data_IF_097403049635
#
_entry.id   IF_097403049635
#
_cell.length_a   1.000
_cell.length_b   1.000
_cell.length_c   1.000
_cell.angle_alpha   90.00
_cell.angle_beta   90.00
_cell.angle_gamma   90.00
#
_symmetry.space_group_name_H-M   'P 1'
#
loop_
_entity.id
_entity.type
_entity.pdbx_description
1 polymer ?
#
# COMPACT_ATOMS: atom_id res chain seq x y z
N UNK A 1 -0.80 46.28 -41.09
CA UNK A 1 -1.13 46.13 -39.77
C UNK A 1 -1.49 45.11 -39.53
N UNK A 2 -2.80 44.99 -39.17
CA UNK A 2 -3.72 43.86 -39.54
C UNK A 2 -2.85 42.30 -39.31
N UNK A 3 -2.17 42.03 -40.01
CA UNK A 3 -1.97 40.34 -40.57
C UNK A 3 -0.64 40.53 -38.97
N UNK A 4 -0.01 41.34 -38.80
CA UNK A 4 1.16 41.06 -37.83
C UNK A 4 0.33 41.41 -36.15
N UNK A 5 -0.78 41.63 -35.96
CA UNK A 5 -1.56 41.81 -34.76
C UNK A 5 -2.42 40.11 -34.60
N UNK A 6 -2.53 39.83 -35.69
CA UNK A 6 -3.37 38.17 -36.11
C UNK A 6 -1.81 37.39 -35.30
N UNK A 7 -0.62 37.21 -36.08
CA UNK A 7 0.21 36.41 -35.52
C UNK A 7 0.85 36.65 -34.46
N UNK A 8 0.83 37.78 -34.20
CA UNK A 8 1.04 38.07 -31.97
C UNK A 8 0.40 37.53 -31.74
N UNK A 9 -0.76 37.02 -31.99
CA UNK A 9 -2.05 36.76 -30.74
C UNK A 9 -1.85 35.82 -31.07
N UNK A 10 -1.67 34.78 -32.37
CA UNK A 10 -1.52 33.69 -32.24
C UNK A 10 -0.23 33.00 -31.26
N UNK A 11 1.05 33.22 -31.45
CA UNK A 11 1.98 33.53 -30.71
C UNK A 11 1.75 33.56 -29.25
N UNK A 12 1.18 34.49 -28.75
CA UNK A 12 0.82 34.54 -27.35
C UNK A 12 -0.14 33.18 -26.87
N UNK A 13 -1.15 33.35 -27.58
CA UNK A 13 -2.09 31.74 -27.69
C UNK A 13 -1.38 30.58 -27.48
N UNK A 14 -0.66 30.66 -28.60
CA UNK A 14 0.17 29.09 -28.11
C UNK A 14 1.02 29.36 -27.13
N UNK A 15 1.50 30.72 -26.49
CA UNK A 15 2.55 30.50 -25.22
C UNK A 15 1.46 29.80 -23.67
N UNK A 16 0.39 31.07 -24.09
CA UNK A 16 -0.71 30.82 -23.04
C UNK A 16 -0.87 29.28 -22.84
N UNK A 17 -1.44 28.49 -23.92
CA UNK A 17 -2.09 27.17 -24.06
C UNK A 17 -1.35 25.99 -24.57
N UNK A 18 -0.12 26.51 -24.48
CA UNK A 18 1.20 25.10 -25.14
C UNK A 18 0.91 24.77 -26.55
N UNK A 19 1.91 23.74 -27.40
CA UNK A 19 1.86 23.48 -28.50
C UNK A 19 2.09 21.97 -27.86
N UNK A 20 1.49 21.15 -28.57
CA UNK A 20 1.49 19.61 -28.70
C UNK A 20 2.75 19.12 -27.86
N UNK A 21 4.24 19.72 -28.23
CA UNK A 21 5.30 19.17 -27.74
C UNK A 21 6.15 19.92 -26.36
N UNK A 22 5.00 20.83 -26.31
CA UNK A 22 5.50 22.07 -24.82
C UNK A 22 4.58 22.16 -24.35
N UNK A 23 4.37 22.27 -22.72
CA UNK A 23 3.12 22.44 -21.53
C UNK A 23 3.37 24.04 -21.00
N UNK A 24 2.45 24.63 -21.89
CA UNK A 24 2.38 25.87 -21.54
C UNK A 24 2.70 26.38 -19.80
N UNK A 25 3.16 27.29 -19.68
CA UNK A 25 3.10 27.76 -17.98
C UNK A 25 2.30 27.52 -17.27
N UNK A 26 1.44 28.06 -18.26
CA UNK A 26 -0.38 28.30 -17.38
C UNK A 26 -1.12 26.59 -17.24
N UNK A 27 -0.80 26.09 -18.18
CA UNK A 27 -1.58 24.56 -17.94
C UNK A 27 -0.41 23.71 -16.74
N UNK A 28 0.82 24.31 -17.04
CA UNK A 28 2.03 23.75 -15.46
C UNK A 28 1.31 23.83 -14.23
N UNK A 29 0.97 25.65 -14.10
CA UNK A 29 0.72 25.97 -12.89
C UNK A 29 -0.73 25.84 -12.99
N UNK A 30 -2.04 25.70 -13.66
CA UNK A 30 -3.32 24.69 -13.17
C UNK A 30 -2.52 23.65 -12.57
N UNK A 31 -1.52 22.64 -13.52
CA UNK A 31 -1.67 21.11 -13.61
C UNK A 31 -0.84 20.90 -11.44
N UNK A 32 0.04 22.10 -11.38
CA UNK A 32 0.53 22.08 -10.11
C UNK A 32 -0.34 22.31 -9.26
N UNK A 33 -1.07 23.42 -9.04
CA UNK A 33 -1.96 23.71 -8.47
C UNK A 33 -3.14 22.53 -8.02
N UNK A 34 -3.81 21.77 -9.38
CA UNK A 34 -4.38 20.81 -8.50
C UNK A 34 -3.91 19.77 -7.84
N UNK A 35 -2.36 19.20 -8.55
CA UNK A 35 -1.78 18.33 -7.40
C UNK A 35 -1.41 18.82 -6.40
N UNK A 36 -0.96 19.77 -5.95
CA UNK A 36 -0.85 20.27 -4.31
C UNK A 36 -2.10 20.43 -3.59
N UNK A 37 -3.29 20.88 -4.26
CA UNK A 37 -4.11 20.88 -3.65
C UNK A 37 -5.37 19.45 -3.16
N UNK A 38 -4.39 18.62 -4.16
CA UNK A 38 -4.99 16.84 -4.08
C UNK A 38 -4.17 16.54 -2.94
N UNK A 39 -2.65 16.76 -2.92
CA UNK A 39 -1.81 16.19 -2.33
C UNK A 39 -2.21 17.24 -0.70
N UNK A 40 -2.90 17.91 -0.78
CA UNK A 40 -2.84 18.66 1.20
C UNK A 40 -3.71 18.12 1.43
N UNK A 41 -4.91 17.73 0.78
CA UNK A 41 -6.13 16.71 1.43
C UNK A 41 -5.80 15.43 1.74
N UNK A 42 -4.95 14.93 0.98
CA UNK A 42 -4.28 13.72 1.63
C UNK A 42 -3.65 13.58 2.71
N UNK A 43 -2.58 14.86 2.57
CA UNK A 43 -1.58 14.75 3.78
C UNK A 43 -1.94 15.38 5.18
N UNK A 44 -3.46 16.14 4.69
CA UNK A 44 -4.10 17.00 5.90
C UNK A 44 -3.94 15.90 7.31
N UNK A 45 -5.00 14.85 7.30
CA UNK A 45 -4.64 14.25 8.32
C UNK A 45 -3.42 13.80 8.85
N UNK A 46 -2.98 13.44 7.99
CA UNK A 46 -1.70 13.07 8.65
C UNK A 46 -0.88 13.97 9.09
N UNK A 47 -0.75 15.46 8.89
CA UNK A 47 -0.04 16.53 9.52
C UNK A 47 -0.81 16.52 11.24
N UNK A 48 -2.06 16.73 11.05
CA UNK A 48 -2.88 16.86 11.71
C UNK A 48 -2.90 15.80 13.06
N UNK A 49 -2.80 14.67 12.83
CA UNK A 49 -2.38 13.76 14.02
C UNK A 49 -0.94 14.03 14.08
N UNK A 50 -0.02 14.59 13.71
CA UNK A 50 1.26 14.45 13.80
C UNK A 50 1.47 15.10 14.88
N UNK A 51 0.28 16.76 14.61
CA UNK A 51 0.22 17.82 15.74
C UNK A 51 0.26 17.43 17.03
N UNK A 52 -1.08 16.97 16.69
CA UNK A 52 -1.83 16.62 18.19
C UNK A 52 -1.51 15.37 18.95
N UNK A 53 -0.48 14.87 18.36
CA UNK A 53 0.58 13.77 19.68
C UNK A 53 1.26 14.84 20.32
N UNK A 54 1.48 15.72 19.71
CA UNK A 54 2.51 16.73 20.81
C UNK A 54 2.20 17.47 21.43
N UNK A 55 0.17 17.43 21.69
CA UNK A 55 -0.51 18.82 22.07
C UNK A 55 -0.64 18.08 23.26
N UNK A 56 -0.54 18.98 24.52
CA UNK A 56 -1.45 18.54 26.10
C UNK A 56 -2.62 18.11 25.81
N UNK A 57 -3.26 18.04 27.04
CA UNK A 57 -4.48 17.46 27.39
C UNK A 57 -5.49 18.72 26.72
N UNK A 58 -5.03 20.00 27.53
CA UNK A 58 -5.69 21.51 27.59
C UNK A 58 -5.61 21.93 26.61
N UNK A 59 -4.41 21.98 25.34
CA UNK A 59 -4.74 22.20 24.05
C UNK A 59 -5.26 21.50 23.04
N UNK A 60 -5.39 20.30 23.67
CA UNK A 60 -6.52 19.51 22.87
C UNK A 60 -7.89 19.85 23.35
N UNK A 61 -8.03 20.44 24.02
CA UNK A 61 -9.73 21.02 24.99
C UNK A 61 -9.78 22.57 24.33
N UNK A 62 -8.70 22.96 23.72
CA UNK A 62 -8.98 24.72 23.67
C UNK A 62 -9.14 24.52 22.07
N UNK A 63 -10.28 25.69 21.47
CA UNK A 63 -10.80 25.42 20.32
C UNK A 63 -9.71 26.64 19.68
N UNK A 64 -9.13 27.63 20.46
CA UNK A 64 -8.18 28.56 19.62
C UNK A 64 -6.71 28.07 19.53
N UNK A 65 -6.59 26.66 20.11
CA UNK A 65 -5.24 25.98 19.63
C UNK A 65 -5.41 24.89 18.53
N UNK A 66 -5.18 24.77 17.15
CA UNK A 66 -5.46 23.77 16.54
C UNK A 66 -4.50 23.48 15.66
N UNK A 67 -2.87 24.23 15.38
CA UNK A 67 -1.96 23.68 14.51
C UNK A 67 -0.90 23.57 15.83
N UNK A 68 -0.52 24.78 16.49
CA UNK A 68 0.50 24.95 17.21
C UNK A 68 0.38 24.68 18.60
N UNK A 69 1.23 23.88 19.23
CA UNK A 69 0.82 23.04 20.59
C UNK A 69 1.48 24.12 21.47
N UNK A 70 1.20 24.67 22.39
CA UNK A 70 1.49 25.46 23.77
C UNK A 70 3.14 25.15 24.21
N UNK A 71 2.96 24.17 24.30
CA UNK A 71 4.47 23.59 24.59
C UNK A 71 4.41 21.67 24.16
N UNK A 72 5.79 21.53 23.98
CA UNK A 72 5.66 19.96 23.42
C UNK A 72 5.55 18.47 24.94
N UNK A 73 4.33 18.29 24.64
CA UNK A 73 3.59 16.89 25.58
C UNK A 73 4.11 15.94 24.70
N UNK A 74 5.11 15.47 25.44
CA UNK A 74 5.39 13.23 25.16
C UNK A 74 4.26 12.85 26.20
N UNK A 75 3.61 12.77 26.52
CA UNK A 75 3.19 12.41 27.78
C UNK A 75 1.91 11.79 27.04
N UNK A 76 1.84 12.18 25.49
CA UNK A 76 0.78 11.10 25.08
C UNK A 76 1.41 9.96 24.50
N UNK A 77 2.39 10.45 24.00
CA UNK A 77 3.35 8.58 23.92
C UNK A 77 3.47 7.87 24.62
N UNK A 78 4.39 8.14 26.04
CA UNK A 78 4.20 7.64 27.02
C UNK A 78 2.91 6.49 26.96
N UNK A 79 1.81 7.11 27.14
CA UNK A 79 0.48 6.19 27.14
C UNK A 79 0.14 5.46 26.11
N UNK A 80 0.75 5.94 24.73
CA UNK A 80 -0.26 5.21 23.95
C UNK A 80 1.38 3.72 24.07
N UNK A 81 2.10 4.15 24.04
CA UNK A 81 3.47 2.92 24.49
C UNK A 81 2.38 2.02 25.20
N UNK A 82 2.08 2.17 26.60
CA UNK A 82 1.22 1.35 27.89
C UNK A 82 0.00 0.86 27.04
N UNK A 83 -0.58 1.70 26.81
CA UNK A 83 -1.95 1.14 26.22
C UNK A 83 -2.04 0.03 25.19
N UNK A 84 -0.89 0.20 24.15
CA UNK A 84 -0.59 -0.98 23.35
C UNK A 84 0.13 -2.02 23.81
N UNK A 85 0.97 -2.16 24.63
CA UNK A 85 1.66 -2.99 25.42
C UNK A 85 2.63 -3.19 24.38
N UNK A 86 3.53 -1.79 23.46
CA UNK A 86 4.35 -1.96 22.38
C UNK A 86 5.31 -2.53 22.30
N UNK A 87 6.02 -3.24 22.96
CA UNK A 87 6.87 -4.07 23.00
C UNK A 87 6.48 -5.43 22.59
N UNK A 88 5.77 -5.99 23.39
CA UNK A 88 5.12 -7.24 23.30
C UNK A 88 4.01 -7.55 21.70
N UNK A 89 3.14 -6.19 21.17
CA UNK A 89 2.40 -5.81 20.24
C UNK A 89 3.61 -5.98 19.02
N UNK A 90 4.77 -5.40 18.69
CA UNK A 90 5.14 -5.08 17.99
C UNK A 90 6.44 -6.38 17.75
N UNK A 91 6.29 -7.25 18.82
CA UNK A 91 7.13 -8.78 19.02
C UNK A 91 6.11 -9.50 17.97
N UNK A 92 4.80 -9.55 18.74
CA UNK A 92 3.67 -10.37 17.96
C UNK A 92 3.46 -10.13 16.52
N UNK A 93 4.01 -8.87 15.96
CA UNK A 93 3.21 -8.18 14.98
C UNK A 93 4.93 -9.19 13.74
N UNK A 94 6.00 -8.45 14.22
CA UNK A 94 6.96 -8.95 13.50
C UNK A 94 7.18 -10.67 13.46
N UNK A 95 6.82 -11.59 14.33
CA UNK A 95 6.91 -12.78 14.66
C UNK A 95 5.61 -13.10 13.40
N UNK A 96 4.14 -12.44 13.64
CA UNK A 96 3.10 -12.76 12.63
C UNK A 96 3.42 -12.67 11.05
N UNK A 97 4.29 -11.65 10.90
CA UNK A 97 4.44 -11.53 9.13
C UNK A 97 5.75 -11.61 9.25
N UNK A 98 7.40 -11.93 9.61
CA UNK A 98 8.03 -12.41 8.74
C UNK A 98 8.27 -14.03 9.10
N UNK A 99 7.68 -14.76 10.04
CA UNK A 99 7.91 -16.05 9.17
C UNK A 99 6.78 -16.66 8.28
N UNK A 100 6.09 -16.33 8.00
CA UNK A 100 5.05 -16.39 7.13
C UNK A 100 5.65 -16.07 5.68
N UNK A 101 6.11 -14.86 5.74
CA UNK A 101 6.62 -14.26 4.60
C UNK A 101 7.63 -15.19 3.78
N UNK A 102 8.57 -15.50 4.94
CA UNK A 102 9.80 -15.91 4.66
C UNK A 102 9.32 -18.10 4.00
N UNK A 103 8.33 -18.04 4.63
CA UNK A 103 7.93 -19.13 4.06
C UNK A 103 7.15 -19.33 3.23
N UNK A 104 6.15 -17.91 2.58
CA UNK A 104 5.89 -18.13 1.03
C UNK A 104 6.46 -17.95 -0.09
N UNK A 105 7.32 -16.90 0.74
CA UNK A 105 8.76 -16.72 -0.32
C UNK A 105 9.74 -18.03 -0.69
N UNK A 106 9.91 -18.88 0.10
CA UNK A 106 10.46 -20.04 0.24
C UNK A 106 9.38 -20.98 -0.73
N UNK A 107 8.14 -21.19 -0.68
CA UNK A 107 7.32 -21.81 -1.25
C UNK A 107 7.14 -21.24 -2.91
N UNK A 108 7.02 -20.01 -3.07
CA UNK A 108 7.06 -19.52 -3.82
C UNK A 108 8.06 -19.67 -5.19
N UNK A 109 9.12 -19.69 -4.44
CA UNK A 109 10.62 -19.68 -5.27
C UNK A 109 10.72 -21.02 -5.40
N UNK A 110 10.47 -22.18 -4.77
CA UNK A 110 11.25 -23.53 -5.16
C UNK A 110 9.82 -23.81 -6.26
N UNK A 111 8.13 -23.43 -6.32
CA UNK A 111 7.21 -23.59 -7.48
C UNK A 111 8.08 -22.86 -8.62
N UNK A 112 7.91 -21.24 -8.69
CA UNK A 112 8.19 -20.68 -9.56
C UNK A 112 9.92 -21.34 -10.12
N UNK A 113 10.44 -22.15 -9.36
CA UNK A 113 12.01 -22.26 -10.31
C UNK A 113 11.53 -23.71 -10.78
N UNK A 114 10.94 -24.35 -10.51
CA UNK A 114 10.24 -26.05 -10.84
C UNK A 114 9.59 -25.97 -11.88
N UNK A 115 8.66 -25.13 -11.91
CA UNK A 115 7.68 -24.59 -12.89
C UNK A 115 8.43 -24.39 -13.93
N UNK A 116 9.80 -23.32 -13.87
CA UNK A 116 10.44 -22.66 -15.30
C UNK A 116 11.14 -23.56 -15.49
N UNK A 117 12.13 -24.54 -14.93
CA UNK A 117 13.55 -25.38 -15.53
C UNK A 117 12.97 -26.65 -15.60
N UNK A 118 11.89 -27.46 -14.86
CA UNK A 118 11.72 -28.70 -15.29
C UNK A 118 10.39 -29.52 -16.35
N UNK A 119 10.51 -30.32 -17.06
CA UNK A 119 9.52 -30.79 -18.03
C UNK A 119 8.85 -31.67 -17.26
N UNK A 120 7.31 -31.41 -17.12
CA UNK A 120 6.24 -32.73 -16.35
C UNK A 120 5.06 -32.82 -17.03
N UNK A 121 4.82 -33.64 -16.95
CA UNK A 121 3.29 -33.98 -16.91
C UNK A 121 2.46 -33.17 -16.38
N UNK A 122 1.55 -32.64 -17.24
CA UNK A 122 0.32 -31.52 -16.84
C UNK A 122 1.04 -30.81 -16.11
N UNK A 123 1.82 -30.47 -16.90
CA UNK A 123 2.77 -28.48 -16.24
C UNK A 123 1.75 -27.59 -16.96
N UNK A 124 1.33 -27.85 -18.11
CA UNK A 124 0.64 -26.37 -18.53
C UNK A 124 -0.76 -26.43 -17.92
N UNK A 125 -1.49 -27.34 -17.25
CA UNK A 125 -2.27 -27.55 -16.45
C UNK A 125 -2.39 -27.35 -14.71
N UNK A 126 -1.18 -26.98 -14.22
CA UNK A 126 -0.75 -26.82 -12.75
C UNK A 126 -0.42 -24.90 -13.25
N UNK A 127 0.17 -24.51 -14.23
CA UNK A 127 0.33 -22.94 -14.40
C UNK A 127 -1.11 -22.40 -14.84
N UNK A 128 -1.77 -23.22 -15.66
CA UNK A 128 -3.42 -22.48 -15.70
C UNK A 128 -3.61 -22.40 -14.61
N UNK A 129 -4.09 -23.34 -13.78
CA UNK A 129 -4.41 -23.70 -12.05
C UNK A 129 -4.02 -21.87 -11.19
N UNK A 130 -2.62 -22.34 -11.12
CA UNK A 130 -2.01 -20.73 -10.53
C UNK A 130 -2.71 -19.53 -11.17
N UNK A 131 -2.26 -19.43 -12.66
CA UNK A 131 -3.20 -18.54 -12.93
C UNK A 131 -4.42 -17.84 -12.77
N UNK A 132 -5.38 -18.96 -12.64
CA UNK A 132 -7.15 -19.02 -12.33
C UNK A 132 -6.65 -18.18 -11.21
N UNK A 133 -6.08 -18.74 -10.27
CA UNK A 133 -5.93 -18.27 -8.74
C UNK A 133 -6.25 -16.56 -8.89
N UNK A 134 -5.35 -15.67 -9.91
CA UNK A 134 -5.73 -14.34 -9.99
C UNK A 134 -6.81 -14.19 -10.11
N UNK A 135 -7.71 -14.56 -10.57
CA UNK A 135 -9.18 -13.85 -10.89
C UNK A 135 -9.99 -14.45 -9.99
N UNK A 136 -10.09 -15.10 -8.83
CA UNK A 136 -10.46 -15.17 -7.97
C UNK A 136 -10.35 -14.55 -6.44
N UNK A 137 -11.41 -13.74 -6.20
CA UNK A 137 -10.84 -12.26 -5.46
C UNK A 137 -10.32 -13.19 -4.09
N UNK A 138 -9.34 -13.04 -3.14
CA UNK A 138 -9.18 -13.52 -2.17
C UNK A 138 -10.09 -13.50 -0.91
N UNK A 139 -11.19 -12.23 -1.22
CA UNK A 139 -12.01 -11.70 -0.04
C UNK A 139 -13.14 -13.20 0.00
N UNK A 140 -12.99 -13.73 -1.01
CA UNK A 140 -14.21 -14.70 -1.33
C UNK A 140 -13.68 -15.90 -0.26
N UNK A 141 -12.93 -16.33 -0.22
CA UNK A 141 -12.05 -17.32 0.64
C UNK A 141 -12.01 -17.14 1.98
N UNK A 142 -12.51 -15.21 2.25
CA UNK A 142 -12.46 -15.36 3.88
C UNK A 142 -13.21 -15.83 4.85
N UNK A 143 -14.47 -16.28 4.78
CA UNK A 143 -15.68 -16.72 5.32
C UNK A 143 -15.24 -18.16 5.71
N UNK A 144 -15.24 -19.04 4.15
CA UNK A 144 -14.47 -20.40 4.00
C UNK A 144 -14.09 -21.08 5.17
N UNK A 145 -12.25 -20.24 4.90
CA UNK A 145 -10.98 -20.19 6.31
C UNK A 145 -11.47 -19.96 7.17
N UNK A 146 -12.31 -18.97 7.48
CA UNK A 146 -12.52 -18.59 9.46
C UNK A 146 -13.43 -19.92 9.37
N UNK A 147 -13.83 -20.14 9.01
CA UNK A 147 -14.96 -21.93 9.69
C UNK A 147 -13.88 -23.08 9.67
N UNK A 148 -13.15 -23.19 8.17
CA UNK A 148 -12.37 -23.57 8.65
C UNK A 148 -11.22 -24.43 9.65
N UNK A 149 -10.50 -23.04 9.92
CA UNK A 149 -9.96 -22.73 11.31
C UNK A 149 -10.96 -22.78 12.64
N UNK A 150 -11.79 -22.48 12.40
CA UNK A 150 -13.01 -22.73 13.75
C UNK A 150 -13.42 -23.84 14.20
N UNK A 151 -13.47 -24.86 13.52
CA UNK A 151 -14.11 -26.49 12.83
C UNK A 151 -12.65 -27.25 13.62
N UNK A 152 -11.55 -26.58 13.18
CA UNK A 152 -10.17 -27.53 13.57
C UNK A 152 -9.64 -26.68 15.07
N UNK A 153 -10.07 -25.42 15.47
CA UNK A 153 -9.42 -25.19 16.83
C UNK A 153 -9.01 -23.97 16.92
N UNK A 154 -8.60 -23.93 15.97
CA UNK A 154 -7.14 -22.65 15.74
C UNK A 154 -7.02 -21.54 15.44
N UNK A 155 -7.90 -21.05 15.24
CA UNK A 155 -8.62 -19.37 15.31
C UNK A 155 -7.94 -18.65 16.55
N UNK A 156 -7.34 -18.88 17.44
CA UNK A 156 -7.04 -18.22 18.16
C UNK A 156 -5.23 -19.14 18.70
N UNK A 157 -4.49 -19.39 17.54
CA UNK A 157 -3.17 -20.05 17.43
C UNK A 157 -2.62 -19.33 16.42
N UNK A 158 -0.72 -19.56 16.21
CA UNK A 158 -0.20 -18.48 15.29
C UNK A 158 -0.04 -19.69 13.62
N UNK A 159 -0.88 -20.67 13.58
CA UNK A 159 -1.20 -21.53 12.34
C UNK A 159 -2.69 -21.07 11.33
N UNK A 160 -3.63 -20.05 12.15
CA UNK A 160 -3.97 -19.01 10.57
C UNK A 160 -3.28 -18.44 9.87
N UNK A 161 -1.98 -17.93 10.15
CA UNK A 161 -0.92 -17.03 9.19
C UNK A 161 -0.33 -18.25 9.09
N UNK A 162 0.45 -19.03 9.64
CA UNK A 162 1.58 -19.98 9.01
C UNK A 162 1.02 -21.16 8.01
N UNK A 163 -0.14 -21.42 8.17
CA UNK A 163 -0.40 -23.09 7.06
C UNK A 163 -0.97 -22.21 5.74
N UNK A 164 -1.34 -21.26 5.38
CA UNK A 164 -1.74 -20.74 3.92
C UNK A 164 -0.33 -20.47 4.16
N UNK A 165 0.38 -19.85 4.01
CA UNK A 165 2.14 -19.08 3.73
C UNK A 165 2.95 -20.72 3.48
N UNK A 166 2.95 -21.72 4.15
CA UNK A 166 3.39 -23.31 3.96
C UNK A 166 2.26 -23.64 2.76
N UNK A 167 1.13 -23.72 2.64
CA UNK A 167 0.38 -24.20 1.63
C UNK A 167 -0.04 -23.80 0.06
N UNK A 168 0.96 -22.78 0.23
CA UNK A 168 0.78 -22.48 -1.41
C UNK A 168 0.11 -20.83 -1.48
N UNK A 169 -0.51 -20.30 -0.57
CA UNK A 169 -1.07 -19.01 -0.53
C UNK A 169 0.26 -17.88 -1.58
N UNK A 170 1.31 -18.02 -1.43
CA UNK A 170 2.15 -17.62 -2.05
C UNK A 170 2.06 -17.80 -3.69
N UNK A 171 1.70 -18.78 -4.01
CA UNK A 171 1.64 -19.63 -5.19
C UNK A 171 1.30 -18.50 -6.40
N UNK A 172 0.28 -17.38 -6.05
CA UNK A 172 0.30 -16.45 -7.07
C UNK A 172 1.87 -15.86 -7.36
N UNK A 173 2.77 -15.88 -6.53
CA UNK A 173 3.84 -14.92 -6.91
C UNK A 173 5.09 -15.74 -7.10
N UNK A 174 4.74 -17.43 -7.94
CA UNK A 174 5.34 -17.93 -8.41
C UNK A 174 5.12 -17.98 -9.77
N UNK A 175 4.30 -17.74 -10.19
CA UNK A 175 3.83 -16.97 -11.92
C UNK A 175 5.02 -15.82 -12.13
N UNK A 176 5.51 -14.91 -11.57
CA UNK A 176 6.06 -13.78 -11.20
C UNK A 176 7.93 -14.66 -11.17
N UNK A 177 8.17 -15.59 -9.96
CA UNK A 177 9.56 -16.14 -9.86
C UNK A 177 9.78 -16.69 -11.44
N UNK A 178 8.18 -17.71 -11.85
CA UNK A 178 8.30 -17.96 -12.80
C UNK A 178 9.34 -17.60 -14.00
N UNK A 179 8.39 -16.39 -14.76
CA UNK A 179 8.99 -15.24 -15.36
C UNK A 179 10.40 -15.02 -15.36
N UNK A 180 11.06 -14.60 -14.19
CA UNK A 180 12.16 -14.27 -13.69
C UNK A 180 13.44 -15.64 -14.28
N UNK A 181 12.79 -16.69 -13.89
CA UNK A 181 14.03 -17.68 -14.16
C UNK A 181 13.67 -18.25 -15.66
N UNK A 182 12.92 -17.60 -16.71
CA UNK A 182 12.66 -17.96 -18.14
C UNK A 182 13.37 -17.50 -18.69
#
# INVERSE_FOLDING_TARGET
KQIMSVLKKSSIKKWLIGSHERKSPLSLAVYYSVLIGIGFIYVYPILYMLVNSFMSPADLADPSISWIPSELFFGNFKKAFAALDFWKSLLNSLIMTVLPMLFQTLVASVVGFGLARYEFPLKKMWIALIVSTFILPSQIMLVPRYALFYDYGIINTVFPSYLPALLGQGLKSAIFILVFFM
#
